data_IF_784096040291
#
_entry.id   IF_784096040291
#
_cell.length_a   1.000
_cell.length_b   1.000
_cell.length_c   1.000
_cell.angle_alpha   90.00
_cell.angle_beta   90.00
_cell.angle_gamma   90.00
#
_symmetry.space_group_name_H-M   'P 1'
#
loop_
_entity.id
_entity.type
_entity.pdbx_description
1 polymer ?
#
# COMPACT_ATOMS: atom_id res chain seq x y z
N UNK A 1 6.84 24.77 52.09
CA UNK A 1 7.26 24.59 51.32
C UNK A 1 7.12 23.35 50.37
N UNK A 2 7.86 22.56 51.36
CA UNK A 2 7.82 20.95 50.93
C UNK A 2 6.66 20.13 50.13
N UNK A 3 5.33 20.64 51.30
CA UNK A 3 4.20 19.79 50.97
C UNK A 3 3.32 20.62 49.78
N UNK A 4 3.49 21.75 48.77
CA UNK A 4 2.99 22.47 48.00
C UNK A 4 4.28 22.24 46.67
N UNK A 5 5.41 21.52 46.86
CA UNK A 5 6.20 21.38 45.86
C UNK A 5 5.58 19.84 45.64
N UNK A 6 5.61 19.36 46.87
CA UNK A 6 5.00 17.71 46.52
C UNK A 6 3.01 17.69 45.88
N UNK A 7 2.63 18.19 46.36
CA UNK A 7 0.89 18.55 45.01
C UNK A 7 1.41 18.93 44.20
N UNK A 8 2.06 19.79 43.79
CA UNK A 8 2.19 20.48 42.84
C UNK A 8 2.68 19.30 41.28
N UNK A 9 3.76 18.67 41.81
CA UNK A 9 4.57 17.02 41.13
C UNK A 9 3.64 16.50 41.24
N UNK A 10 2.70 15.90 41.99
CA UNK A 10 1.67 14.82 42.03
C UNK A 10 0.62 15.27 40.97
N UNK A 11 -0.01 16.29 40.79
CA UNK A 11 -0.70 17.04 39.89
C UNK A 11 -0.19 17.37 38.30
N UNK A 12 1.11 17.76 38.21
CA UNK A 12 1.44 17.40 37.26
C UNK A 12 1.49 16.02 36.26
N UNK A 13 2.15 15.20 37.39
CA UNK A 13 2.10 13.30 37.24
C UNK A 13 0.81 12.80 36.76
N UNK A 14 -0.11 13.17 37.44
CA UNK A 14 -1.93 12.90 36.68
C UNK A 14 -2.08 13.54 35.39
N UNK A 15 -1.93 14.89 35.60
CA UNK A 15 -2.25 15.40 34.08
C UNK A 15 -1.23 14.97 32.91
N UNK A 16 0.39 14.74 33.18
CA UNK A 16 0.85 14.15 31.87
C UNK A 16 0.44 12.39 31.78
N UNK A 17 -0.01 11.41 32.77
CA UNK A 17 -0.69 10.32 32.64
C UNK A 17 -2.18 10.56 31.86
N UNK A 18 -3.07 11.47 32.19
CA UNK A 18 -4.22 11.93 31.47
C UNK A 18 -4.10 11.97 30.33
N UNK A 19 -2.83 12.83 29.99
CA UNK A 19 -2.55 13.15 28.50
C UNK A 19 -2.71 12.15 27.65
N UNK A 20 -1.16 11.47 28.43
CA UNK A 20 -0.56 10.17 28.06
C UNK A 20 -1.90 9.30 27.35
N UNK A 21 -2.19 8.83 28.38
CA UNK A 21 -3.34 8.00 28.40
C UNK A 21 -4.73 8.24 27.34
N UNK A 22 -5.13 9.63 27.03
CA UNK A 22 -5.92 10.47 26.06
C UNK A 22 -5.28 9.76 24.73
N UNK A 23 -4.13 9.96 24.57
CA UNK A 23 -3.07 10.05 23.52
C UNK A 23 -2.98 8.67 22.82
N UNK A 24 -3.01 7.19 23.75
CA UNK A 24 -2.80 6.06 23.71
C UNK A 24 -4.37 5.79 23.26
N UNK A 25 -5.57 6.24 23.85
CA UNK A 25 -7.32 5.88 23.15
C UNK A 25 -7.20 6.56 21.96
N UNK A 26 -6.65 7.74 21.63
CA UNK A 26 -6.50 8.19 20.54
C UNK A 26 -5.85 7.59 19.24
N UNK A 27 -5.06 7.37 19.39
CA UNK A 27 -4.32 6.14 18.44
C UNK A 27 -4.71 5.16 18.46
N UNK A 28 -5.45 3.90 19.26
CA UNK A 28 -6.11 2.70 19.31
C UNK A 28 -7.40 3.16 18.40
N UNK A 29 -7.83 4.37 18.72
CA UNK A 29 -9.46 4.51 17.99
C UNK A 29 -9.07 4.87 16.66
N UNK A 30 -7.90 5.84 16.10
CA UNK A 30 -7.81 6.31 14.58
C UNK A 30 -7.54 4.47 14.27
N UNK A 31 -6.76 3.96 14.55
CA UNK A 31 -6.09 2.50 13.85
C UNK A 31 -7.25 2.00 13.89
N UNK A 32 -8.54 1.65 14.42
CA UNK A 32 -9.52 0.51 14.98
C UNK A 32 -10.78 1.71 13.78
N UNK A 33 -10.96 2.66 13.14
CA UNK A 33 -11.35 3.13 12.34
C UNK A 33 -10.67 3.17 10.91
N UNK A 34 -9.49 3.20 11.02
CA UNK A 34 -8.91 3.03 9.40
C UNK A 34 -8.37 1.89 8.94
N UNK A 35 -8.02 0.52 9.88
CA UNK A 35 -7.74 -0.72 9.44
C UNK A 35 -8.81 -1.63 9.89
N UNK A 36 -8.94 -2.20 8.26
CA UNK A 36 -10.49 -3.51 8.76
C UNK A 36 -9.88 -4.33 8.45
N UNK A 37 -8.93 -5.48 9.46
CA UNK A 37 -8.14 -6.82 9.19
C UNK A 37 -9.22 -8.13 8.80
N UNK A 38 -8.79 -8.34 7.88
CA UNK A 38 -10.20 -9.46 7.57
C UNK A 38 -9.01 -10.98 8.40
N UNK A 39 -9.26 -11.85 8.87
CA UNK A 39 -8.65 -13.04 8.53
C UNK A 39 -8.94 -14.13 7.11
N UNK A 40 -7.58 -14.61 6.70
CA UNK A 40 -8.08 -15.75 5.83
C UNK A 40 -8.09 -16.95 6.34
N UNK A 41 -8.71 -17.76 6.05
CA UNK A 41 -8.48 -19.22 6.39
C UNK A 41 -7.08 -19.96 5.33
N UNK A 42 -6.68 -20.89 5.66
CA UNK A 42 -6.18 -21.60 5.11
C UNK A 42 -6.31 -22.15 3.49
N UNK A 43 -6.23 -21.76 2.43
CA UNK A 43 -7.14 -22.64 1.23
C UNK A 43 -5.84 -23.42 0.45
N UNK A 44 -5.34 -24.53 0.34
CA UNK A 44 -4.09 -25.29 -0.17
C UNK A 44 -4.72 -25.14 -1.76
N UNK A 45 -5.97 -25.16 -2.17
CA UNK A 45 -6.28 -24.99 -3.63
C UNK A 45 -6.25 -24.01 -3.97
N UNK A 46 -5.69 -23.21 -3.74
CA UNK A 46 -5.22 -21.51 -4.19
C UNK A 46 -3.60 -21.92 -4.50
N UNK A 47 -2.62 -22.88 -4.27
CA UNK A 47 -1.74 -22.85 -5.11
C UNK A 47 -1.98 -24.48 -5.81
N UNK A 48 -2.79 -24.61 -6.23
CA UNK A 48 -3.41 -25.65 -7.39
C UNK A 48 -4.20 -24.58 -8.80
N UNK A 49 -4.88 -23.49 -8.26
CA UNK A 49 -5.21 -22.78 -9.27
C UNK A 49 -4.21 -21.62 -9.68
N UNK A 50 -3.33 -21.65 -8.69
CA UNK A 50 -2.41 -20.71 -9.25
C UNK A 50 -0.68 -21.37 -9.21
N UNK A 51 -0.69 -21.82 -10.64
CA UNK A 51 0.45 -22.74 -10.74
C UNK A 51 1.87 -21.73 -10.71
N UNK A 52 3.10 -22.44 -9.73
CA UNK A 52 4.16 -21.75 -9.88
C UNK A 52 3.80 -20.15 -8.76
N UNK A 53 2.66 -20.30 -7.78
CA UNK A 53 2.07 -19.63 -6.22
C UNK A 53 3.41 -19.89 -5.83
N UNK A 54 4.60 -19.24 -4.91
CA UNK A 54 4.71 -18.89 -3.77
C UNK A 54 4.95 -18.59 -2.57
N UNK A 55 4.69 -19.11 -1.75
CA UNK A 55 4.05 -18.42 -0.05
C UNK A 55 5.48 -17.94 0.51
N UNK A 56 5.60 -16.56 0.82
CA UNK A 56 6.44 -16.00 1.53
C UNK A 56 6.05 -15.97 3.41
N UNK A 57 7.25 -16.00 4.01
CA UNK A 57 7.31 -15.38 5.01
C UNK A 57 8.23 -14.39 5.62
N UNK A 58 8.00 -13.56 6.38
CA UNK A 58 8.99 -13.24 6.88
C UNK A 58 8.96 -12.47 8.41
N UNK A 59 9.89 -13.20 9.53
CA UNK A 59 9.59 -12.98 10.71
C UNK A 59 9.55 -11.46 11.07
N UNK A 60 8.57 -10.81 11.49
CA UNK A 60 8.44 -9.61 12.00
C UNK A 60 8.94 -9.26 14.23
N UNK A 61 8.51 -8.54 14.59
CA UNK A 61 9.06 -8.48 15.86
C UNK A 61 7.24 -8.93 16.96
N UNK A 62 6.13 -8.91 15.91
CA UNK A 62 4.78 -9.20 16.06
C UNK A 62 4.74 -10.41 15.71
N UNK A 63 5.50 -11.16 15.11
CA UNK A 63 5.31 -12.56 14.13
C UNK A 63 5.58 -12.58 13.09
N UNK A 64 5.35 -13.85 12.20
CA UNK A 64 5.15 -13.81 11.06
C UNK A 64 4.02 -13.12 10.00
N UNK A 65 4.41 -12.31 9.23
CA UNK A 65 3.77 -11.59 8.14
C UNK A 65 4.29 -12.56 6.81
N UNK A 66 3.16 -12.88 6.33
CA UNK A 66 2.78 -13.34 5.21
C UNK A 66 3.26 -12.53 3.70
N UNK A 67 3.68 -13.01 2.43
CA UNK A 67 3.15 -12.23 1.02
C UNK A 67 3.04 -13.91 -0.02
N UNK A 68 2.99 -13.62 -1.15
CA UNK A 68 2.70 -14.15 -2.30
C UNK A 68 3.71 -13.91 -3.30
N UNK A 69 4.22 -14.89 -3.99
CA UNK A 69 5.32 -14.31 -4.77
C UNK A 69 4.95 -15.56 -6.32
N UNK A 70 4.46 -14.44 -7.13
CA UNK A 70 3.61 -15.60 -8.59
C UNK A 70 4.79 -14.99 -9.39
N UNK A 71 5.65 -15.96 -10.03
CA UNK A 71 6.29 -15.69 -11.24
C UNK A 71 5.85 -15.34 -12.61
N UNK A 72 6.70 -14.10 -13.53
CA UNK A 72 6.17 -13.65 -15.02
C UNK A 72 6.38 -14.81 -15.36
N UNK A 73 5.56 -15.31 -16.89
CA UNK A 73 5.52 -16.28 -17.47
C UNK A 73 6.73 -15.76 -18.36
N UNK A 74 8.08 -16.57 -18.86
CA UNK A 74 9.27 -16.91 -19.48
C UNK A 74 10.11 -15.80 -18.42
N UNK A 75 10.26 -15.92 -16.98
CA UNK A 75 11.29 -15.18 -15.99
C UNK A 75 11.94 -15.92 -15.91
N UNK A 76 12.87 -16.23 -15.22
CA UNK A 76 14.14 -17.07 -15.01
C UNK A 76 15.32 -16.29 -14.63
N UNK A 77 16.05 -17.22 -14.11
CA UNK A 77 17.45 -16.26 -13.83
C UNK A 77 18.33 -16.10 -14.83
N UNK A 78 18.22 -16.88 -16.11
CA UNK A 78 19.31 -16.66 -17.13
C UNK A 78 18.29 -15.46 -18.50
N UNK A 79 16.80 -14.89 -17.92
CA UNK A 79 16.32 -14.06 -18.08
C UNK A 79 15.82 -13.15 -17.05
N UNK A 80 16.05 -12.38 -16.57
CA UNK A 80 15.45 -11.66 -15.14
C UNK A 80 14.34 -10.87 -15.82
N UNK A 81 13.44 -11.14 -14.91
CA UNK A 81 12.26 -9.74 -15.84
C UNK A 81 11.66 -9.03 -14.33
N UNK A 82 11.12 -7.85 -14.99
CA UNK A 82 9.99 -6.92 -14.35
C UNK A 82 9.21 -7.95 -12.94
N UNK A 83 8.93 -6.84 -12.17
CA UNK A 83 8.26 -7.37 -11.09
C UNK A 83 6.69 -6.00 -10.19
N UNK A 84 6.21 -6.14 -10.42
CA UNK A 84 5.07 -5.72 -9.25
C UNK A 84 4.83 -6.21 -7.86
N UNK A 85 5.00 -4.70 -7.10
CA UNK A 85 4.84 -4.96 -5.70
C UNK A 85 3.40 -4.45 -5.65
N UNK A 86 2.51 -5.60 -5.62
CA UNK A 86 1.17 -5.49 -5.24
C UNK A 86 0.88 -4.49 -4.14
N UNK A 87 0.27 -3.83 -3.89
CA UNK A 87 0.00 -3.52 -2.05
C UNK A 87 -1.88 -3.63 -2.22
N UNK A 88 -2.60 -3.93 -1.32
CA UNK A 88 -4.19 -4.44 -1.69
C UNK A 88 -5.03 -2.84 -1.16
N UNK A 89 -5.98 -2.75 -0.78
CA UNK A 89 -7.01 -2.10 -0.51
C UNK A 89 -7.21 -2.86 1.20
N UNK A 90 -7.66 -1.46 2.01
CA UNK A 90 -8.13 -2.04 2.85
C UNK A 90 -9.33 -2.91 3.37
N UNK A 91 -9.73 -3.69 4.05
CA UNK A 91 -10.64 -4.52 4.24
C UNK A 91 -10.46 -6.10 3.12
N UNK A 92 -9.29 -5.90 2.14
CA UNK A 92 -8.67 -7.17 1.40
C UNK A 92 -7.84 -8.07 2.30
N UNK A 93 -7.76 -8.78 1.25
CA UNK A 93 -6.56 -10.15 1.76
C UNK A 93 -5.99 -10.71 0.30
N UNK A 94 -4.87 -11.27 0.74
CA UNK A 94 -4.07 -11.55 -0.71
C UNK A 94 -4.58 -12.78 -1.56
N UNK A 95 -5.37 -13.63 -0.63
CA UNK A 95 -5.93 -14.80 -1.42
C UNK A 95 -6.51 -14.87 -2.83
N UNK A 96 -7.52 -13.77 -3.01
CA UNK A 96 -8.09 -13.39 -4.21
C UNK A 96 -7.43 -13.41 -5.00
N UNK A 97 -6.47 -12.46 -5.01
CA UNK A 97 -5.01 -11.51 -5.98
C UNK A 97 -4.41 -12.26 -6.95
N UNK A 98 -4.03 -13.67 -6.55
CA UNK A 98 -3.17 -13.89 -7.26
C UNK A 98 -4.01 -14.51 -9.05
N UNK A 99 -5.40 -14.65 -9.18
CA UNK A 99 -6.54 -14.92 -10.51
C UNK A 99 -6.64 -13.60 -10.85
N UNK A 100 -6.84 -12.40 -10.54
CA UNK A 100 -6.93 -10.83 -10.60
C UNK A 100 -5.47 -10.61 -11.60
N UNK A 101 -4.34 -10.85 -10.63
CA UNK A 101 -3.35 -10.40 -11.39
C UNK A 101 -2.66 -11.04 -12.31
N UNK A 102 -2.94 -12.42 -12.57
CA UNK A 102 -2.65 -13.19 -14.05
C UNK A 102 -2.56 -12.36 -15.12
N UNK A 103 -2.57 -11.43 -15.36
CA UNK A 103 -2.55 -10.66 -16.48
C UNK A 103 -0.83 -9.85 -16.44
N UNK A 104 -0.58 -9.75 -15.34
CA UNK A 104 0.73 -9.48 -14.75
C UNK A 104 1.42 -10.39 -15.62
N UNK A 105 1.53 -11.71 -14.71
CA UNK A 105 2.08 -12.92 -14.99
C UNK A 105 2.42 -13.06 -16.74
N UNK A 106 1.23 -13.40 -17.91
CA UNK A 106 1.03 -13.23 -18.93
C UNK A 106 1.79 -12.19 -20.16
N UNK A 107 2.04 -10.99 -19.24
CA UNK A 107 2.74 -9.71 -19.50
C UNK A 107 4.85 -10.10 -19.01
N UNK A 108 4.81 -10.94 -18.86
CA UNK A 108 5.82 -11.50 -18.39
C UNK A 108 6.83 -10.69 -16.86
N UNK A 109 5.54 -10.17 -16.34
CA UNK A 109 5.77 -9.71 -14.71
C UNK A 109 5.15 -10.04 -13.86
N UNK A 110 6.50 -10.70 -12.75
CA UNK A 110 6.48 -11.42 -11.67
C UNK A 110 5.61 -10.17 -10.76
N UNK A 111 4.56 -10.91 -9.86
CA UNK A 111 3.95 -10.39 -8.43
C UNK A 111 4.76 -10.60 -7.55
N UNK A 112 4.92 -9.74 -6.91
CA UNK A 112 4.58 -9.68 -4.97
C UNK A 112 3.19 -9.29 -3.98
N UNK A 113 3.06 -10.28 -3.89
CA UNK A 113 1.80 -9.28 -2.58
C UNK A 113 1.98 -9.79 -1.17
N UNK A 114 2.26 -8.74 -0.70
CA UNK A 114 2.58 -8.64 0.57
C UNK A 114 1.48 -8.28 1.40
N UNK A 115 0.66 -9.30 2.31
CA UNK A 115 -0.02 -9.26 3.10
C UNK A 115 0.49 -8.47 4.37
N UNK A 116 -0.73 -7.25 4.77
CA UNK A 116 -0.21 -6.24 6.13
C UNK A 116 -0.44 -7.28 7.11
N UNK A 117 0.47 -6.70 8.33
CA UNK A 117 0.33 -7.32 9.92
C UNK A 117 -1.28 -7.30 10.43
N UNK A 118 -1.88 -8.43 10.76
CA UNK A 118 -2.98 -8.43 11.58
C UNK A 118 -3.88 -8.95 10.58
N UNK A 119 -3.60 -9.06 8.73
CA UNK A 119 -4.41 -9.32 7.63
C UNK A 119 -4.12 -10.70 7.51
N UNK A 120 -4.98 -11.52 7.10
CA UNK A 120 -5.38 -12.98 6.63
C UNK A 120 -4.20 -13.79 7.35
N UNK A 121 -3.70 -13.88 6.79
CA UNK A 121 -2.20 -15.24 8.21
C UNK A 121 -1.86 -14.37 9.11
N UNK A 122 -1.42 -13.44 8.43
CA UNK A 122 0.00 -12.17 9.36
C UNK A 122 -0.55 -12.06 10.74
N UNK A 123 0.62 -12.21 11.37
CA UNK A 123 0.30 -12.07 12.91
C UNK A 123 0.51 -10.13 13.49
N UNK A 124 0.17 -10.10 14.56
CA UNK A 124 0.54 -8.32 14.79
C UNK A 124 -0.66 -7.49 14.52
N UNK A 125 -0.43 -6.02 14.44
CA UNK A 125 -1.57 -5.37 14.85
C UNK A 125 -0.88 -4.07 13.27
N UNK A 126 -1.60 -3.58 12.20
CA UNK A 126 -1.30 -3.12 11.12
C UNK A 126 -1.12 -1.35 11.69
N UNK A 127 -0.41 -0.80 11.48
CA UNK A 127 0.52 0.23 11.56
C UNK A 127 1.22 0.76 10.29
N UNK A 128 1.13 1.76 9.99
CA UNK A 128 1.91 2.67 9.14
C UNK A 128 3.54 2.33 9.03
N UNK A 129 4.29 2.20 10.24
CA UNK A 129 5.60 1.82 10.51
C UNK A 129 5.78 0.52 10.44
N UNK A 130 4.71 -0.54 10.78
CA UNK A 130 4.76 -1.59 10.84
C UNK A 130 4.91 -2.05 8.93
N UNK A 131 3.81 -2.20 8.44
CA UNK A 131 3.34 -1.62 7.06
C UNK A 131 4.68 -1.81 6.19
N UNK A 132 5.43 -0.07 6.91
CA UNK A 132 6.72 0.06 5.91
C UNK A 132 7.86 -1.08 6.54
N UNK A 133 8.12 -1.37 7.23
CA UNK A 133 8.85 -2.58 7.52
C UNK A 133 8.71 -3.32 6.91
N UNK A 134 7.40 -4.12 7.09
CA UNK A 134 7.68 -5.73 6.48
C UNK A 134 7.68 -5.10 4.87
N UNK A 135 7.28 -4.19 4.37
CA UNK A 135 7.58 -4.26 2.82
C UNK A 135 9.15 -3.27 2.17
N UNK A 136 9.85 -3.24 3.69
CA UNK A 136 10.92 -3.22 3.03
C UNK A 136 11.87 -4.35 3.36
N UNK A 137 11.06 -5.19 4.08
CA UNK A 137 11.92 -7.05 4.58
C UNK A 137 11.16 -7.37 3.24
N UNK A 138 10.62 -7.14 2.41
CA UNK A 138 10.05 -8.13 1.09
C UNK A 138 10.75 -7.83 -0.12
N UNK A 139 10.65 -6.44 0.41
CA UNK A 139 11.73 -5.89 -1.04
C UNK A 139 12.78 -6.14 -1.46
N UNK A 140 14.05 -6.42 -0.06
CA UNK A 140 15.26 -6.80 0.15
C UNK A 140 14.75 -8.29 -0.24
N UNK A 141 14.49 -9.25 -0.20
CA UNK A 141 14.20 -10.41 -0.33
C UNK A 141 14.08 -10.87 -1.98
N UNK A 142 12.97 -10.20 -2.41
CA UNK A 142 12.97 -10.04 -3.62
C UNK A 142 13.60 -9.61 -4.58
N UNK A 143 14.21 -8.47 -4.62
CA UNK A 143 15.35 -7.66 -5.44
C UNK A 143 16.80 -8.90 -5.35
N UNK A 144 16.68 -9.43 -4.20
CA UNK A 144 17.88 -10.88 -4.01
C UNK A 144 17.61 -11.89 -4.58
N UNK A 145 16.56 -11.96 -5.75
CA UNK A 145 16.22 -12.97 -6.40
C UNK A 145 17.11 -13.17 -7.86
N UNK A 146 17.54 -14.11 -8.14
CA UNK A 146 18.22 -14.02 -9.68
C UNK A 146 17.42 -14.25 -10.79
N UNK A 147 16.04 -14.36 -10.73
CA UNK A 147 14.98 -14.26 -11.78
C UNK A 147 14.57 -12.88 -11.34
N UNK A 148 15.00 -11.75 -10.77
CA UNK A 148 13.93 -10.28 -10.85
C UNK A 148 15.28 -9.33 -11.81
N UNK A 149 14.84 -8.52 -11.99
CA UNK A 149 15.09 -7.48 -12.55
C UNK A 149 15.13 -6.31 -11.86
N UNK A 150 16.08 -5.72 -10.40
CA UNK A 150 15.82 -4.69 -9.78
C UNK A 150 15.85 -3.65 -10.01
N UNK A 151 16.13 -3.36 -11.33
CA UNK A 151 15.79 -2.05 -12.06
C UNK A 151 14.58 -1.64 -12.39
N UNK A 152 14.07 -2.80 -12.44
CA UNK A 152 12.39 -2.82 -13.11
C UNK A 152 11.15 -3.04 -12.04
N UNK A 153 11.52 -2.42 -11.06
CA UNK A 153 10.55 -2.81 -9.80
C UNK A 153 9.01 -1.85 -9.73
N UNK A 154 8.17 -1.94 -9.82
CA UNK A 154 7.04 -1.12 -10.01
C UNK A 154 6.46 -1.30 -8.81
N UNK A 155 5.70 -0.61 -8.16
CA UNK A 155 4.80 -0.26 -7.31
C UNK A 155 3.34 0.03 -7.86
N UNK A 156 2.01 -0.90 -7.23
CA UNK A 156 0.90 -0.57 -7.32
C UNK A 156 0.05 -0.83 -6.72
N UNK A 157 -0.58 0.46 -6.26
CA UNK A 157 -1.41 0.32 -4.60
C UNK A 157 -2.51 0.94 -5.28
N UNK A 158 -3.89 0.22 -3.87
CA UNK A 158 -5.45 0.70 -4.54
C UNK A 158 -5.79 0.52 -3.07
N UNK A 159 -6.36 1.97 -2.77
CA UNK A 159 -6.55 2.72 -1.74
C UNK A 159 -5.68 2.78 -0.83
N UNK A 160 -5.67 2.33 0.24
CA UNK A 160 -4.84 2.30 1.33
C UNK A 160 -3.38 1.86 0.71
N UNK A 161 -3.38 0.83 0.13
CA UNK A 161 -2.49 0.18 -0.72
C UNK A 161 -1.08 1.38 -1.61
N UNK A 162 -2.12 2.45 -1.80
CA UNK A 162 -1.53 3.48 -2.66
C UNK A 162 -0.38 4.32 -1.52
N UNK A 163 -0.93 4.52 -0.45
CA UNK A 163 -0.25 4.85 0.67
C UNK A 163 1.08 3.71 1.12
N UNK A 164 0.66 2.87 1.01
CA UNK A 164 1.82 1.80 1.30
C UNK A 164 2.85 1.51 0.16
N UNK A 165 2.18 1.67 -0.66
CA UNK A 165 3.31 2.05 -2.43
C UNK A 165 4.12 3.14 -1.89
N UNK A 166 3.53 4.40 -1.66
CA UNK A 166 3.98 5.68 -1.14
C UNK A 166 5.19 5.15 -0.35
N UNK A 167 5.40 4.30 0.92
CA UNK A 167 6.16 4.68 1.72
C UNK A 167 7.23 3.79 1.59
N UNK A 168 7.08 2.53 0.56
CA UNK A 168 8.15 1.78 0.08
C UNK A 168 8.81 2.85 -1.06
N UNK A 169 8.12 3.49 -2.08
CA UNK A 169 8.76 4.52 -3.07
C UNK A 169 9.57 5.78 -2.41
N UNK A 170 8.86 5.88 -1.21
CA UNK A 170 10.25 7.22 -0.32
C UNK A 170 11.40 6.31 -0.05
N UNK A 171 11.91 4.99 0.55
CA UNK A 171 12.73 4.03 0.96
C UNK A 171 13.86 3.86 -0.56
N UNK A 172 13.15 3.17 -1.38
CA UNK A 172 13.32 2.65 -2.81
C UNK A 172 12.65 3.01 -3.98
N UNK A 173 13.08 3.85 -4.68
CA UNK A 173 12.99 4.42 -5.84
C UNK A 173 12.61 3.40 -6.73
N UNK A 174 11.28 3.38 -7.08
CA UNK A 174 10.52 2.43 -8.67
C UNK A 174 10.91 2.87 -9.75
N UNK A 175 10.74 1.76 -10.71
CA UNK A 175 10.91 2.23 -12.02
C UNK A 175 9.65 2.51 -12.36
N UNK A 176 8.15 2.78 -11.95
CA UNK A 176 7.12 3.17 -12.14
C UNK A 176 6.46 3.06 -11.02
N UNK A 177 5.11 3.93 -10.66
CA UNK A 177 4.17 3.64 -9.77
C UNK A 177 2.61 3.45 -10.12
N UNK A 178 1.80 2.70 -9.86
CA UNK A 178 0.34 2.93 -10.25
C UNK A 178 -0.70 2.88 -8.84
N UNK A 179 -1.11 3.98 -8.65
CA UNK A 179 -1.76 4.94 -8.36
C UNK A 179 -3.64 4.01 -8.38
N UNK A 180 -4.18 3.49 -7.25
CA UNK A 180 -5.78 3.34 -7.84
C UNK A 180 -6.52 3.52 -6.85
N UNK A 181 -7.33 4.72 -7.10
CA UNK A 181 -8.30 5.12 -5.96
C UNK A 181 -7.97 5.67 -5.06
N UNK A 182 -6.61 5.96 -4.58
CA UNK A 182 -5.86 6.42 -3.18
C UNK A 182 -5.72 7.95 -2.75
N UNK A 183 -5.16 7.91 -2.11
CA UNK A 183 -5.21 9.69 -1.31
C UNK A 183 -3.85 10.12 -1.52
N UNK A 184 -4.19 11.45 -1.17
CA UNK A 184 -2.89 12.05 -0.80
C UNK A 184 -2.12 12.04 0.50
N UNK A 185 -2.90 11.94 1.34
CA UNK A 185 -2.73 11.33 2.75
C UNK A 185 -3.79 10.73 3.55
N UNK A 186 -3.45 9.93 4.27
CA UNK A 186 -4.84 9.81 5.43
C UNK A 186 -5.22 10.99 6.13
N UNK A 187 -4.35 11.61 6.67
CA UNK A 187 -4.59 12.94 7.29
C UNK A 187 -5.51 14.29 6.72
N UNK A 188 -5.32 14.43 5.09
CA UNK A 188 -5.93 14.61 4.20
C UNK A 188 -7.36 14.25 3.89
N UNK A 189 -7.68 12.99 3.87
CA UNK A 189 -9.01 12.00 3.93
C UNK A 189 -9.95 12.54 5.38
N UNK A 190 -8.59 12.49 6.56
CA UNK A 190 -9.51 12.71 7.83
C UNK A 190 -10.06 14.24 7.97
N UNK A 191 -9.25 15.36 7.25
CA UNK A 191 -9.39 16.66 7.05
C UNK A 191 -10.76 16.71 6.23
N UNK A 192 -10.85 16.44 4.86
CA UNK A 192 -12.16 16.67 4.05
C UNK A 192 -13.19 15.86 4.45
N UNK A 193 -12.89 14.72 5.18
CA UNK A 193 -14.74 14.44 5.98
C UNK A 193 -14.55 14.94 7.27
N UNK A 194 -13.82 15.32 8.15
CA UNK A 194 -14.63 15.38 9.90
C UNK A 194 -13.68 16.54 10.12
N UNK A 195 -13.10 17.47 9.12
CA UNK A 195 -12.07 18.64 9.63
C UNK A 195 -10.87 18.24 11.03
N UNK A 196 -10.92 17.29 10.91
CA UNK A 196 -10.21 16.43 11.79
C UNK A 196 -8.32 17.09 11.76
N UNK A 197 -7.54 17.51 12.55
CA UNK A 197 -6.40 18.15 12.62
C UNK A 197 -5.39 17.51 11.70
N UNK A 198 -4.38 17.75 10.86
CA UNK A 198 -3.68 17.07 10.39
C UNK A 198 -2.98 16.49 11.47
N UNK A 199 -2.29 17.17 12.70
CA UNK A 199 -0.98 16.39 13.72
C UNK A 199 -1.22 15.62 14.56
N UNK A 200 -3.04 15.44 14.36
CA UNK A 200 -3.30 14.40 15.09
C UNK A 200 -3.85 13.09 14.37
N UNK A 201 -3.47 13.21 13.17
CA UNK A 201 -3.20 11.96 12.46
C UNK A 201 -1.84 11.17 12.58
N UNK A 202 -1.98 9.99 13.75
CA UNK A 202 -0.37 9.26 13.58
C UNK A 202 -0.22 8.61 12.44
N UNK A 203 -0.89 7.48 11.67
CA UNK A 203 -0.77 6.50 10.44
C UNK A 203 -1.23 7.29 9.38
N UNK A 204 -0.06 8.73 8.72
CA UNK A 204 -0.96 9.13 7.95
C UNK A 204 -0.43 9.08 6.65
N UNK A 205 0.01 7.81 6.22
CA UNK A 205 0.30 7.37 4.32
C UNK A 205 0.71 8.43 3.79
N UNK A 206 1.25 9.56 4.01
CA UNK A 206 1.42 10.29 3.25
C UNK A 206 1.90 10.80 1.84
N UNK A 207 1.62 10.21 0.59
CA UNK A 207 1.39 9.49 -0.58
C UNK A 207 2.01 10.69 -1.42
N UNK A 208 1.56 11.94 -1.44
CA UNK A 208 2.06 13.47 -2.23
C UNK A 208 3.39 13.42 -1.18
N UNK A 209 3.59 13.83 -0.38
CA UNK A 209 5.11 14.01 0.24
C UNK A 209 5.90 12.69 0.17
N UNK A 210 5.83 11.48 -0.39
CA UNK A 210 6.46 10.46 -0.60
C UNK A 210 6.65 10.94 -2.16
N UNK A 211 5.88 11.07 -3.18
CA UNK A 211 6.11 10.92 -4.80
C UNK A 211 5.97 12.42 -5.78
N UNK A 212 5.22 13.30 -4.41
CA UNK A 212 5.94 14.27 -4.87
C UNK A 212 6.86 15.20 -5.46
N UNK A 213 7.04 15.76 -6.80
CA UNK A 213 8.03 16.45 -7.52
C UNK A 213 9.30 15.22 -7.88
N UNK A 214 8.79 14.32 -7.58
CA UNK A 214 9.95 12.90 -8.31
C UNK A 214 9.53 12.72 -9.92
N UNK A 215 10.73 12.46 -10.44
CA UNK A 215 10.87 12.28 -11.92
C UNK A 215 9.89 10.64 -12.38
N UNK A 216 9.30 9.84 -11.55
CA UNK A 216 9.19 8.58 -11.57
C UNK A 216 7.79 8.75 -12.06
N UNK A 217 8.04 7.52 -13.05
CA UNK A 217 6.63 7.46 -14.24
C UNK A 217 5.61 6.99 -13.36
N UNK A 218 4.35 7.65 -13.25
CA UNK A 218 2.93 6.99 -12.51
C UNK A 218 2.00 7.07 -13.64
N UNK A 219 1.36 6.37 -13.55
CA UNK A 219 -0.16 6.06 -13.57
C UNK A 219 -1.09 5.93 -12.08
N UNK A 220 -2.17 7.10 -12.38
CA UNK A 220 -3.29 7.22 -11.08
C UNK A 220 -4.35 6.68 -12.53
N UNK A 221 -5.40 6.31 -11.62
CA UNK A 221 -6.96 5.72 -11.49
C UNK A 221 -7.82 6.19 -10.77
N UNK A 222 -9.06 6.57 -11.18
CA UNK A 222 -9.17 7.17 -10.11
C UNK A 222 -10.94 7.56 -10.98
N UNK A 223 -12.05 6.84 -9.71
CA UNK A 223 -13.05 7.32 -10.24
C UNK A 223 -13.73 8.40 -10.29
N UNK A 224 -14.91 9.19 -10.72
CA UNK A 224 -15.14 10.61 -10.59
C UNK A 224 -16.07 10.40 -9.50
N UNK A 225 -17.11 9.01 -9.03
CA UNK A 225 -17.83 9.25 -8.10
C UNK A 225 -17.68 8.59 -7.12
N UNK A 226 -16.09 8.46 -6.76
CA UNK A 226 -15.31 8.05 -5.31
C UNK A 226 -16.12 8.46 -4.49
N UNK A 227 -16.81 7.42 -3.79
CA UNK A 227 -17.44 8.25 -2.29
C UNK A 227 -16.83 8.16 -0.97
N UNK A 228 -15.70 7.12 -1.19
CA UNK A 228 -14.74 7.11 0.09
C UNK A 228 -13.10 7.88 0.14
N UNK A 229 -12.94 7.78 -1.55
CA UNK A 229 -11.38 8.79 -1.46
C UNK A 229 -11.91 9.90 -2.49
N UNK A 230 -12.29 10.95 -2.18
CA UNK A 230 -12.38 12.13 -3.15
C UNK A 230 -11.85 11.91 -4.46
N UNK A 231 -12.24 12.57 -5.72
CA UNK A 231 -11.85 12.27 -7.18
C UNK A 231 -10.55 13.37 -6.87
N UNK A 232 -11.12 14.53 -6.41
CA UNK A 232 -9.52 15.70 -6.00
C UNK A 232 -8.45 15.04 -5.27
N UNK A 233 -8.16 13.53 -5.01
CA UNK A 233 -6.92 13.27 -4.29
C UNK A 233 -6.32 12.87 -5.57
N UNK A 234 -6.92 12.30 -6.59
CA UNK A 234 -6.51 11.85 -7.97
C UNK A 234 -5.99 12.85 -8.25
N UNK A 235 -6.65 14.20 -8.55
CA UNK A 235 -6.40 15.07 -8.96
C UNK A 235 -4.45 15.89 -8.77
N UNK A 236 -4.76 16.41 -7.02
CA UNK A 236 -3.83 16.34 -6.59
C UNK A 236 -2.56 15.68 -6.30
N UNK A 237 -2.51 14.91 -6.98
CA UNK A 237 -1.23 13.28 -7.11
C UNK A 237 -1.10 13.82 -8.56
N UNK A 238 -1.83 13.41 -9.36
CA UNK A 238 -1.85 13.94 -10.89
C UNK A 238 -0.61 15.61 -10.96
N UNK A 239 -1.61 16.51 -10.59
CA UNK A 239 -0.50 17.94 -10.44
C UNK A 239 0.68 18.04 -10.00
N UNK A 240 0.58 17.07 -8.59
CA UNK A 240 2.31 17.06 -8.14
C UNK A 240 3.59 15.93 -8.67
N UNK A 241 3.17 15.21 -9.84
CA UNK A 241 3.72 14.09 -10.34
C UNK A 241 4.22 14.55 -11.59
N UNK A 242 4.95 15.31 -12.09
CA UNK A 242 5.34 15.88 -13.30
C UNK A 242 5.31 14.84 -14.69
N UNK A 243 5.49 13.49 -14.31
CA UNK A 243 5.67 11.88 -15.59
C UNK A 243 4.49 11.57 -15.04
N UNK A 244 2.92 12.12 -14.74
CA UNK A 244 2.16 11.26 -14.37
C UNK A 244 1.05 10.96 -15.38
N UNK A 245 0.30 10.00 -15.94
CA UNK A 245 -0.71 9.74 -16.73
C UNK A 245 -1.97 9.44 -15.83
N UNK A 246 -2.56 10.21 -16.17
CA UNK A 246 -4.33 10.06 -15.29
C UNK A 246 -5.63 9.57 -16.29
N UNK A 247 -5.88 8.84 -15.34
CA UNK A 247 -7.34 7.89 -15.94
C UNK A 247 -8.53 8.11 -15.68
N UNK A 248 -9.55 8.88 -15.51
CA UNK A 248 -10.59 8.96 -14.70
C UNK A 248 -11.38 8.47 -15.47
N UNK A 249 -12.26 7.26 -14.57
CA UNK A 249 -13.23 6.89 -15.11
C UNK A 249 -15.15 7.16 -14.65
N UNK A 250 -15.65 7.10 -15.29
CA UNK A 250 -17.22 6.78 -14.57
C UNK A 250 -17.61 5.68 -13.23
N UNK A 251 -16.66 5.84 -12.24
CA UNK A 251 -16.66 4.70 -11.36
C UNK A 251 -17.02 5.19 -9.55
N UNK A 252 -17.28 4.20 -9.13
CA UNK A 252 -17.05 4.54 -7.43
C UNK A 252 -16.15 3.93 -6.78
N UNK A 253 -15.67 3.90 -5.64
CA UNK A 253 -14.61 3.42 -5.26
C UNK A 253 -14.14 1.60 -5.67
N UNK A 254 -15.10 1.25 -5.42
CA UNK A 254 -15.25 -0.14 -5.04
C UNK A 254 -15.63 -0.57 -7.04
N UNK A 255 -15.57 0.05 -7.48
CA UNK A 255 -16.24 0.06 -8.97
C UNK A 255 -15.48 0.31 -9.86
N UNK A 256 -14.17 0.08 -9.29
CA UNK A 256 -12.88 0.26 -10.64
C UNK A 256 -11.99 -1.16 -10.78
N UNK A 257 -11.95 -1.74 -11.92
CA UNK A 257 -12.28 -0.95 -12.92
C UNK A 257 -13.47 -0.59 -13.78
N UNK A 258 -14.25 -0.13 -14.06
CA UNK A 258 -15.62 -0.48 -14.76
C UNK A 258 -15.57 -0.83 -16.28
N UNK A 259 -16.60 -1.78 -16.45
CA UNK A 259 -16.59 -2.94 -17.94
C UNK A 259 -15.86 -1.77 -19.09
N UNK A 260 -15.89 -0.67 -18.96
CA UNK A 260 -15.56 -0.02 -20.71
C UNK A 260 -14.34 0.52 -20.56
N UNK A 261 -13.68 0.66 -19.16
CA UNK A 261 -11.91 0.88 -19.18
C UNK A 261 -11.20 -0.71 -19.57
N UNK A 262 -10.49 -0.50 -20.93
CA UNK A 262 -9.51 -0.89 -20.71
C UNK A 262 -8.51 -0.90 -19.94
N UNK A 263 -9.00 -1.58 -18.83
CA UNK A 263 -7.75 -1.43 -17.55
C UNK A 263 -6.36 -2.07 -17.56
N UNK A 264 -6.24 -3.10 -18.14
CA UNK A 264 -4.55 -4.09 -18.24
C UNK A 264 -4.17 -3.30 -19.59
N UNK A 265 -5.16 -2.48 -21.04
CA UNK A 265 -4.52 -2.21 -21.78
C UNK A 265 -3.62 -0.65 -21.33
N UNK A 266 -4.75 -0.10 -20.31
CA UNK A 266 -3.70 1.12 -20.25
C UNK A 266 -2.63 1.15 -19.21
N UNK A 267 -3.00 -0.13 -18.58
CA UNK A 267 -1.17 -0.56 -17.46
C UNK A 267 -0.34 -1.14 -18.50
N UNK A 268 -0.33 -2.14 -19.15
CA UNK A 268 0.31 -2.60 -20.28
C UNK A 268 1.14 -1.29 -20.73
N UNK A 269 0.41 0.10 -21.52
CA UNK A 269 0.77 1.20 -22.76
C UNK A 269 1.57 1.57 -21.73
N UNK A 270 1.03 1.74 -20.25
CA UNK A 270 2.36 2.87 -19.11
C UNK A 270 3.46 1.86 -19.30
N UNK A 271 3.23 0.68 -18.81
CA UNK A 271 4.74 0.31 -18.46
C UNK A 271 5.58 0.48 -19.82
N UNK A 272 4.67 -0.03 -20.37
CA UNK A 272 5.73 -0.16 -22.18
C UNK A 272 6.42 1.47 -22.14
N UNK A 273 6.11 2.59 -21.83
CA UNK A 273 5.97 3.91 -21.90
C UNK A 273 7.25 4.38 -20.72
N UNK A 274 6.94 3.52 -19.83
CA UNK A 274 8.00 3.74 -18.69
C UNK A 274 9.43 2.86 -18.76
N UNK A 275 9.28 2.53 -20.00
CA UNK A 275 10.46 1.13 -20.06
C UNK A 275 10.49 -0.26 -19.10
N UNK A 276 9.50 -0.24 -18.23
CA UNK A 276 9.51 -1.52 -17.64
C UNK A 276 9.51 -3.07 -18.79
N UNK A 277 8.56 -2.84 -19.44
CA UNK A 277 8.36 -3.50 -20.90
C UNK A 277 8.89 -3.17 -21.64
N UNK A 278 9.22 -4.36 -22.63
CA UNK A 278 9.94 -4.06 -23.93
C UNK A 278 8.94 -4.82 -25.24
#
# INVERSE_FOLDING_TARGET
VADFRRRRLLRLALLALVLFGGFVLLTWLQRAMMFHPKAAPTDERLFERAPGLERWWHESDEGPVEAFFLPGDGVSSASPGPVVIYTHGNAEVIDPLPAWLATYRRLGVSVLLPEYRGYGRSAGSPSEAAIRDDLLAFHARLVARPDVDPSRVVLHGVSLGGGAAGLLARERRPAAVILQSTFTSVADVAWDAFRAPRFLIRDRFDTLDALGGTDVPALILHGRRDEVIPFAHGERLHRALPRSVFVACDAGHNDLPPPELDYWGEIERFLRNAGVLR
#
